data_IF_102929079484
#
_entry.id   IF_102929079484
#
_cell.length_a   1.000
_cell.length_b   1.000
_cell.length_c   1.000
_cell.angle_alpha   90.00
_cell.angle_beta   90.00
_cell.angle_gamma   90.00
#
_symmetry.space_group_name_H-M   'P 1'
#
loop_
_entity.id
_entity.type
_entity.pdbx_description
1 polymer ?
#
# COMPACT_ATOMS: atom_id res chain seq x y z
N UNK A 1 -22.11 31.97 9.20
CA UNK A 1 -21.09 31.04 9.19
C UNK A 1 -20.96 30.15 9.10
N UNK A 2 -20.58 29.82 7.45
CA UNK A 2 -20.25 28.92 7.18
C UNK A 2 -19.48 27.36 8.00
N UNK A 3 -19.90 26.54 8.57
CA UNK A 3 -18.88 25.49 9.22
C UNK A 3 -18.29 24.80 7.74
N UNK A 4 -17.37 25.34 7.93
CA UNK A 4 -16.45 24.58 6.85
C UNK A 4 -15.87 23.31 7.74
N UNK A 5 -16.75 22.54 7.09
CA UNK A 5 -16.68 20.62 7.43
C UNK A 5 -15.39 20.52 6.66
N UNK A 6 -14.49 19.66 7.58
CA UNK A 6 -13.07 18.99 7.45
C UNK A 6 -13.45 18.39 6.26
N UNK A 7 -12.35 18.68 5.18
CA UNK A 7 -12.34 18.04 3.53
C UNK A 7 -11.90 16.82 3.91
N UNK A 8 -10.94 16.27 5.35
CA UNK A 8 -10.46 14.99 5.73
C UNK A 8 -10.88 14.55 7.11
N UNK A 9 -10.86 12.80 7.02
CA UNK A 9 -11.02 12.21 8.27
C UNK A 9 -10.42 11.56 8.79
N UNK A 10 -10.03 11.28 9.53
CA UNK A 10 -8.78 10.32 10.21
C UNK A 10 -8.99 8.58 9.86
N UNK A 11 -8.11 7.96 9.20
CA UNK A 11 -8.48 6.68 8.89
C UNK A 11 -7.99 6.11 10.11
N UNK A 12 -9.00 4.92 10.55
CA UNK A 12 -8.98 3.75 11.20
C UNK A 12 -7.20 2.51 10.90
N UNK A 13 -7.09 2.03 11.63
CA UNK A 13 -6.36 1.10 11.29
C UNK A 13 -6.87 -0.08 10.18
N UNK A 14 -8.03 -0.73 10.44
CA UNK A 14 -8.42 -1.42 9.78
C UNK A 14 -9.41 -0.94 7.92
N UNK A 15 -9.33 0.54 8.42
CA UNK A 15 -9.19 1.53 7.22
C UNK A 15 -8.04 1.36 6.19
N UNK A 16 -6.86 1.53 6.84
CA UNK A 16 -5.60 1.56 6.13
C UNK A 16 -5.02 0.05 5.24
N UNK A 17 -5.72 -1.05 6.25
CA UNK A 17 -6.12 -2.50 5.85
C UNK A 17 -6.60 -2.68 4.92
N UNK A 18 -8.13 -2.37 4.53
CA UNK A 18 -8.36 -2.41 3.40
C UNK A 18 -7.79 -1.79 2.45
N UNK A 19 -7.62 -0.54 2.32
CA UNK A 19 -7.18 0.60 1.13
C UNK A 19 -5.56 0.15 1.02
N UNK A 20 -5.10 -0.71 1.78
CA UNK A 20 -3.42 -1.38 1.67
C UNK A 20 -3.88 -2.20 0.41
N UNK A 21 -4.72 -3.42 0.79
CA UNK A 21 -5.29 -4.62 0.15
C UNK A 21 -5.87 -4.14 -0.97
N UNK A 22 -6.93 -3.37 -1.11
CA UNK A 22 -7.06 -2.85 -2.88
C UNK A 22 -5.67 -2.27 -3.41
N UNK A 23 -5.01 -1.75 -2.82
CA UNK A 23 -3.94 -0.80 -3.89
C UNK A 23 -2.75 -2.33 -3.95
N UNK A 24 -2.56 -2.56 -3.11
CA UNK A 24 -1.62 -4.07 -3.33
C UNK A 24 -2.13 -4.70 -4.82
N UNK A 25 -3.95 -5.27 -5.07
CA UNK A 25 -4.04 -5.82 -5.90
C UNK A 25 -4.34 -4.70 -7.31
N UNK A 26 -4.59 -3.64 -6.81
CA UNK A 26 -4.23 -2.64 -8.13
C UNK A 26 -2.72 -2.78 -8.81
N UNK A 27 -1.51 -2.84 -7.70
CA UNK A 27 -0.59 -2.49 -8.12
C UNK A 27 0.51 -3.84 -8.95
N UNK A 28 -0.49 -4.81 -8.52
CA UNK A 28 0.02 -6.47 -9.00
C UNK A 28 -0.62 -7.01 -10.23
N UNK A 29 -1.35 -6.46 -10.67
CA UNK A 29 -1.65 -6.12 -12.30
C UNK A 29 -0.84 -5.33 -13.47
N UNK A 30 0.05 -4.30 -12.68
CA UNK A 30 0.92 -3.38 -13.40
C UNK A 30 2.44 -4.45 -13.25
N UNK A 31 2.52 -5.15 -11.80
CA UNK A 31 4.18 -5.57 -11.65
C UNK A 31 4.25 -6.27 -12.92
N UNK A 32 4.13 -7.60 -13.58
CA UNK A 32 4.80 -7.80 -14.56
C UNK A 32 5.67 -7.37 -15.38
N UNK A 33 4.67 -5.90 -16.02
CA UNK A 33 5.29 -4.48 -16.81
C UNK A 33 6.54 -4.26 -16.06
N UNK A 34 6.80 -3.99 -15.52
CA UNK A 34 7.70 -3.18 -14.54
C UNK A 34 8.52 -4.13 -14.50
N UNK A 35 8.49 -5.33 -14.04
CA UNK A 35 9.60 -6.69 -13.90
C UNK A 35 10.18 -6.89 -15.42
N UNK A 36 9.33 -7.03 -16.49
CA UNK A 36 10.33 -7.05 -17.76
C UNK A 36 10.97 -5.82 -17.93
N UNK A 37 10.75 -4.63 -17.84
CA UNK A 37 11.73 -3.92 -17.91
C UNK A 37 12.43 -3.37 -17.00
N UNK A 38 12.81 -4.03 -15.62
CA UNK A 38 13.41 -3.90 -14.61
C UNK A 38 13.58 -4.74 -13.81
N UNK A 39 14.10 -5.85 -14.41
CA UNK A 39 13.86 -7.38 -13.26
C UNK A 39 14.62 -7.59 -12.30
N UNK A 40 16.12 -6.52 -12.44
CA UNK A 40 16.70 -6.69 -11.25
C UNK A 40 16.24 -6.07 -9.84
N UNK A 41 15.04 -5.10 -10.28
CA UNK A 41 14.82 -3.97 -8.85
C UNK A 41 13.92 -4.43 -8.45
N UNK A 42 13.94 -5.15 -6.93
CA UNK A 42 12.92 -5.68 -6.47
C UNK A 42 12.39 -5.58 -5.79
N UNK A 43 12.82 -3.62 -5.50
CA UNK A 43 11.51 -2.74 -4.37
C UNK A 43 9.83 -3.20 -4.62
N UNK A 44 9.17 -2.60 -5.81
CA UNK A 44 8.22 -2.57 -6.30
C UNK A 44 7.43 -4.17 -5.60
N UNK A 45 8.03 -5.57 -5.78
CA UNK A 45 7.49 -6.69 -5.64
C UNK A 45 7.67 -7.10 -4.08
N UNK A 46 8.66 -6.70 -3.35
CA UNK A 46 8.65 -6.15 -1.86
C UNK A 46 8.12 -5.67 -0.94
N UNK A 47 7.44 -4.30 -1.80
CA UNK A 47 6.78 -3.22 -1.46
C UNK A 47 4.99 -3.88 -1.59
N UNK A 48 4.93 -4.51 -2.76
CA UNK A 48 3.33 -5.32 -2.35
C UNK A 48 3.30 -6.50 -1.79
N UNK A 49 4.11 -7.06 -1.28
CA UNK A 49 4.18 -7.98 -0.23
C UNK A 49 4.38 -8.23 0.97
N UNK A 50 4.85 -6.77 1.27
CA UNK A 50 4.79 -5.85 2.70
C UNK A 50 3.27 -5.21 2.75
N UNK A 51 2.91 -4.39 1.77
CA UNK A 51 1.32 -4.19 1.89
C UNK A 51 0.41 -5.54 2.32
N UNK A 52 0.46 -6.12 1.39
CA UNK A 52 -0.22 -7.67 1.97
C UNK A 52 -0.36 -8.26 3.32
N UNK A 53 1.12 -8.03 4.13
CA UNK A 53 1.42 -8.13 5.41
C UNK A 53 0.26 -8.22 5.91
N UNK A 54 0.80 -6.23 6.11
CA UNK A 54 -0.02 -5.72 6.76
C UNK A 54 -1.32 -5.59 6.67
N UNK A 55 -2.16 -5.80 5.44
CA UNK A 55 -3.24 -5.60 5.34
C UNK A 55 -4.18 -7.26 5.71
N UNK A 56 -3.26 -8.29 6.33
CA UNK A 56 -3.43 -9.76 7.15
C UNK A 56 -3.63 -9.45 8.24
N UNK A 57 -3.39 -8.11 8.78
CA UNK A 57 -3.20 -8.31 10.29
C UNK A 57 -1.78 -7.87 10.90
N UNK A 58 -0.79 -7.91 9.82
CA UNK A 58 0.25 -7.81 10.10
C UNK A 58 0.97 -6.48 11.19
N UNK A 59 1.92 -6.15 12.03
CA UNK A 59 2.66 -4.88 12.20
C UNK A 59 2.89 -4.11 10.93
N UNK A 60 2.61 -2.69 11.13
CA UNK A 60 2.78 -1.35 10.20
C UNK A 60 4.58 -1.79 10.22
N UNK A 61 5.22 -2.83 9.20
CA UNK A 61 6.03 -2.77 8.83
C UNK A 61 7.31 -1.81 8.32
N UNK A 62 8.12 -1.87 9.36
CA UNK A 62 9.00 -0.48 8.41
C UNK A 62 9.28 -0.64 7.22
N UNK A 63 9.24 -1.89 6.65
CA UNK A 63 9.89 -1.97 5.32
C UNK A 63 9.43 -1.43 4.20
N UNK A 64 8.39 -0.73 4.37
CA UNK A 64 7.14 -0.22 3.73
C UNK A 64 8.46 1.51 3.50
N UNK A 65 8.88 1.66 4.76
CA UNK A 65 9.40 3.29 4.36
C UNK A 65 11.28 3.25 4.02
N UNK A 66 11.88 2.16 3.76
CA UNK A 66 12.96 2.05 3.74
C UNK A 66 13.25 1.41 2.35
N UNK A 67 12.20 1.04 1.45
CA UNK A 67 12.20 0.47 0.29
C UNK A 67 12.21 2.03 -0.47
#
# INVERSE_FOLDING_TARGET
MTDRESKYFTLTLESLRAIGGWAADCAERALPLFERRAGSDLRPRAAIDGIREFAAGGKRAARLRSL
#
